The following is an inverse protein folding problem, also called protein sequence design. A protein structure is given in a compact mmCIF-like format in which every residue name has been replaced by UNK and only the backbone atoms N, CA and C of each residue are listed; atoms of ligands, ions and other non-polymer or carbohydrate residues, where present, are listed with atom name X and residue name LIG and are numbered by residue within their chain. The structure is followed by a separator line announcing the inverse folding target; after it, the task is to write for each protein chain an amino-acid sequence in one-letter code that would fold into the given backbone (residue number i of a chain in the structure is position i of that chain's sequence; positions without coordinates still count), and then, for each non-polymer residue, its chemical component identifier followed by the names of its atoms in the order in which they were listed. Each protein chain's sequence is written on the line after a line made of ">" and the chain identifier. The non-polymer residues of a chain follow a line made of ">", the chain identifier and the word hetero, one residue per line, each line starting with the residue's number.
data_IF_774362342154
#
_entry.id   IF_774362342154
#
_cell.length_a   1.000
_cell.length_b   1.000
_cell.length_c   1.000
_cell.angle_alpha   90.00
_cell.angle_beta   90.00
_cell.angle_gamma   90.00
#
_symmetry.space_group_name_H-M   'P 1'
#
loop_
_entity.id
_entity.type
_entity.pdbx_description
1 polymer ?
#
# COMPACT_ATOMS: atom_id res chain seq x y z
N UNK A 1 -12.69 9.35 9.58
CA UNK A 1 -12.58 7.82 8.49
C UNK A 1 -10.96 7.16 9.04
N UNK A 2 -11.18 6.03 9.13
CA UNK A 2 -9.78 5.45 9.25
C UNK A 2 -9.81 4.61 8.66
N UNK A 3 -7.99 3.84 8.65
CA UNK A 3 -7.30 2.66 8.00
C UNK A 3 -7.32 1.65 8.89
N UNK A 4 -7.62 0.59 7.61
CA UNK A 4 -7.49 -1.11 8.24
C UNK A 4 -6.88 -1.30 7.11
N UNK A 5 -5.89 -2.47 7.71
CA UNK A 5 -4.91 -3.37 6.99
C UNK A 5 -5.42 -4.69 7.02
N UNK A 6 -6.04 -5.14 5.68
CA UNK A 6 -6.20 -6.68 5.56
C UNK A 6 -4.83 -7.38 6.03
N UNK A 7 -4.91 -9.10 6.86
CA UNK A 7 -3.75 -9.83 6.78
C UNK A 7 -2.40 -9.94 5.64
N UNK A 8 -3.39 -10.01 4.73
CA UNK A 8 -2.67 -9.66 3.42
C UNK A 8 -1.84 -9.07 3.18
N UNK A 9 -2.55 -7.40 3.17
CA UNK A 9 -1.48 -6.67 2.60
C UNK A 9 -0.52 -6.28 4.30
N UNK A 10 -0.71 -6.56 5.29
CA UNK A 10 0.24 -6.73 6.54
C UNK A 10 1.00 -7.81 5.87
N UNK A 11 0.51 -8.88 5.67
CA UNK A 11 1.86 -10.26 4.71
C UNK A 11 2.79 -9.12 3.87
N UNK A 12 2.02 -8.62 3.36
CA UNK A 12 2.57 -7.95 1.85
C UNK A 12 3.74 -6.67 2.21
N UNK A 13 3.25 -6.19 3.50
CA UNK A 13 4.49 -5.31 3.93
C UNK A 13 5.90 -5.80 4.39
N UNK A 14 5.41 -7.16 5.24
CA UNK A 14 6.63 -7.27 5.96
C UNK A 14 7.00 -7.97 5.01
N UNK A 15 6.91 -8.79 3.66
CA UNK A 15 7.73 -9.33 2.89
C UNK A 15 8.47 -8.25 2.09
N UNK A 16 7.94 -7.18 1.70
CA UNK A 16 8.59 -5.63 1.36
C UNK A 16 9.84 -5.30 2.48
N UNK A 17 9.25 -5.44 3.19
CA UNK A 17 10.49 -4.94 4.57
C UNK A 17 11.81 -5.96 4.58
N UNK A 18 11.48 -7.03 4.98
CA UNK A 18 12.29 -8.23 4.41
C UNK A 18 13.49 -8.44 3.53
N UNK A 19 12.60 -8.10 2.23
CA UNK A 19 13.71 -7.64 0.85
C UNK A 19 14.90 -6.56 1.39
N UNK A 20 14.22 -5.50 1.43
CA UNK A 20 14.75 -4.62 1.99
C UNK A 20 16.25 -4.59 2.98
N UNK A 21 15.46 -5.22 4.07
CA UNK A 21 16.48 -5.37 5.17
C UNK A 21 17.51 -6.16 4.54
N UNK A 22 16.88 -7.34 3.93
CA UNK A 22 17.88 -8.30 3.42
C UNK A 22 18.82 -7.59 2.27
N UNK A 23 18.59 -6.63 1.50
CA UNK A 23 19.54 -5.97 0.43
C UNK A 23 20.36 -4.74 0.94
N UNK A 24 19.76 -4.07 1.93
CA UNK A 24 19.69 -2.62 2.51
C UNK A 24 20.44 -2.42 3.66
N UNK A 25 19.74 -3.16 4.45
CA UNK A 25 19.75 -2.83 5.69
C UNK A 25 18.70 -2.50 6.80
N UNK A 26 18.63 -2.68 8.21
CA UNK A 26 17.68 -1.84 8.64
C UNK A 26 17.62 -0.52 8.05
N UNK A 27 18.37 0.81 8.06
CA UNK A 27 17.85 1.76 8.09
C UNK A 27 17.00 2.11 6.51
N UNK A 28 17.35 1.21 5.74
CA UNK A 28 16.50 1.40 4.41
C UNK A 28 15.19 0.31 4.62
N UNK A 29 15.20 -0.93 5.31
CA UNK A 29 13.17 -1.12 5.48
C UNK A 29 12.73 -0.23 6.49
N UNK A 30 13.41 0.91 7.77
CA UNK A 30 12.55 1.56 8.38
C UNK A 30 12.15 2.87 7.05
N UNK A 31 13.05 3.22 6.45
CA UNK A 31 12.60 4.52 5.78
C UNK A 31 11.67 4.05 4.93
N UNK A 32 11.51 2.88 4.12
CA UNK A 32 10.61 2.07 2.96
C UNK A 32 9.11 2.15 3.89
N UNK A 33 9.15 1.44 4.86
CA UNK A 33 8.09 1.33 6.10
C UNK A 33 7.38 2.51 6.04
N UNK A 34 8.48 3.79 6.99
CA UNK A 34 7.46 5.42 6.94
C UNK A 34 7.19 5.40 5.87
N UNK A 35 7.74 5.29 4.56
CA UNK A 35 6.84 6.36 3.63
C UNK A 35 5.60 5.57 2.72
N UNK A 36 5.94 4.52 3.02
CA UNK A 36 4.11 3.37 2.36
C UNK A 36 3.22 3.83 3.53
N UNK A 37 3.72 3.91 4.91
CA UNK A 37 2.66 3.78 5.66
C UNK A 37 2.24 5.31 5.93
N UNK A 38 3.34 6.49 6.22
CA UNK A 38 2.72 7.72 5.65
C UNK A 38 1.85 7.82 5.26
N UNK A 39 1.99 7.31 3.75
CA UNK A 39 1.54 7.96 2.97
C UNK A 39 0.07 7.06 2.51
N UNK A 40 -0.45 6.25 2.55
CA UNK A 40 -1.62 4.78 3.73
C UNK A 40 -1.87 5.66 4.26
N UNK A 41 -1.62 6.35 5.41
CA UNK A 41 -2.35 6.97 6.82
C UNK A 41 -2.49 8.20 6.39
N UNK A 42 -1.48 9.00 5.60
CA UNK A 42 -2.03 10.15 4.90
C UNK A 42 -3.68 10.80 4.34
N UNK A 43 -4.18 9.76 4.17
CA UNK A 43 -5.28 9.91 3.10
C UNK A 43 -6.44 9.94 3.50
N UNK A 44 -6.94 9.80 4.73
CA UNK A 44 -8.15 10.19 5.39
C UNK A 44 -9.15 11.18 4.91
N UNK A 45 -8.28 12.52 5.30
CA UNK A 45 -8.54 13.53 4.91
C UNK A 45 -9.35 13.88 3.42
N UNK A 46 -8.69 12.84 1.98
CA UNK A 46 -9.09 13.16 0.75
C UNK A 46 -8.96 12.14 0.12
N UNK A 47 -10.11 11.26 0.73
CA UNK A 47 -10.02 9.76 -0.01
C UNK A 47 -10.08 9.60 -1.45
N UNK A 48 -11.26 10.83 -1.90
CA UNK A 48 -11.33 10.89 -3.34
C UNK A 48 -10.60 10.76 -4.32
N UNK A 49 -9.21 11.28 -4.31
CA UNK A 49 -7.96 11.42 -4.65
C UNK A 49 -7.35 10.38 -4.93
N UNK A 50 -7.75 9.55 -4.57
CA UNK A 50 -7.48 7.23 -4.40
C UNK A 50 -8.04 7.48 -5.89
N UNK A 51 -6.92 7.18 -7.36
CA UNK A 51 -7.81 6.70 -8.28
C UNK A 51 -8.51 5.50 -8.33
N UNK A 52 -9.45 5.18 -9.38
CA UNK A 52 -9.95 3.71 -9.52
C UNK A 52 -9.26 3.10 -10.02
N UNK A 53 -9.48 1.83 -9.67
CA UNK A 53 -8.62 0.30 -10.28
C UNK A 53 -9.07 0.11 -11.52
N UNK A 54 -7.72 -0.09 -12.55
CA UNK A 54 -8.39 -0.60 -13.65
C UNK A 54 -7.64 -2.13 -13.43
N UNK A 55 -7.08 -2.82 -12.25
CA UNK A 55 -6.35 -4.23 -12.25
C UNK A 55 -7.75 -5.12 -11.34
N UNK A 56 -8.38 -4.28 -10.57
CA UNK A 56 -9.34 -4.80 -9.69
C UNK A 56 -10.52 -3.93 -9.91
N UNK A 57 -11.62 -4.44 -9.90
CA UNK A 57 -13.22 -4.36 -10.34
C UNK A 57 -13.17 -3.46 -8.59
N UNK A 58 -13.89 -2.34 -8.15
CA UNK A 58 -14.33 -2.09 -7.47
C UNK A 58 -13.18 -1.15 -6.24
N UNK A 59 -11.93 -1.79 -6.75
CA UNK A 59 -11.32 -1.05 -5.91
C UNK A 59 -9.96 -0.10 -6.45
N UNK A 60 -9.23 0.51 -5.51
CA UNK A 60 -8.90 1.81 -5.77
C UNK A 60 -6.99 1.58 -5.55
N UNK A 61 -6.35 2.68 -6.06
CA UNK A 61 -4.77 2.35 -6.25
C UNK A 61 -4.10 3.74 -5.57
N UNK A 62 -3.37 3.87 -4.91
CA UNK A 62 -2.04 4.77 -4.67
C UNK A 62 -0.77 3.85 -4.91
N UNK A 63 -0.89 5.14 -5.63
CA UNK A 63 1.14 4.59 -6.27
C UNK A 63 1.71 5.14 -4.98
N UNK A 64 2.93 4.35 -4.65
CA UNK A 64 3.48 5.03 -3.65
C UNK A 64 4.68 6.37 -4.31
N UNK A 65 4.69 7.05 -4.17
CA UNK A 65 5.31 7.99 -4.15
C UNK A 65 7.38 7.87 -4.03
N UNK A 66 7.90 7.64 -5.06
CA UNK A 66 9.24 7.32 -4.84
C UNK A 66 10.12 5.71 -4.89
N UNK A 67 8.45 4.91 -4.32
CA UNK A 67 8.80 3.88 -4.72
C UNK A 67 7.73 3.00 -5.82
N UNK A 68 8.70 1.99 -5.92
CA UNK A 68 8.33 0.44 -6.90
C UNK A 68 6.62 -0.38 -6.34
N UNK A 69 6.19 0.86 -5.67
CA UNK A 69 4.98 -0.34 -5.09
C UNK A 69 3.60 0.90 -5.47
N UNK A 70 2.44 -0.08 -5.24
CA UNK A 70 0.58 0.14 -5.54
C UNK A 70 0.25 -0.19 -4.18
N UNK A 71 -0.32 0.49 -3.43
CA UNK A 71 -1.51 0.06 -2.45
C UNK A 71 -3.27 -0.33 -3.05
N UNK A 72 -3.27 -1.12 -3.49
CA UNK A 72 -4.70 -1.56 -3.68
C UNK A 72 -5.56 -1.21 -2.28
N UNK A 73 -7.12 -0.46 -2.18
CA UNK A 73 -7.81 -0.22 -0.98
C UNK A 73 -8.77 -0.05 -1.77
N UNK A 74 -10.05 -0.53 -0.70
CA UNK A 74 -11.56 -0.58 -0.84
C UNK A 74 -11.59 0.26 -0.34
N UNK A 75 -12.53 1.71 -0.11
CA UNK A 75 -13.28 2.68 0.23
C UNK A 75 -14.95 2.42 0.52
N UNK A 76 -14.77 2.84 2.19
CA UNK A 76 -16.38 2.05 2.64
C UNK A 76 -16.61 3.24 2.84
N UNK A 77 -17.89 3.53 3.47
CA UNK A 77 -18.25 4.91 4.22
C UNK A 77 -17.22 5.41 5.25
N UNK A 78 -17.29 4.53 5.94
CA UNK A 78 -16.37 4.69 7.59
C UNK A 78 -15.02 4.63 7.62
N UNK A 79 -14.69 3.80 6.77
CA UNK A 79 -12.92 3.28 6.62
C UNK A 79 -12.54 3.38 5.03
N UNK A 80 -11.11 3.20 5.35
CA UNK A 80 -10.82 2.39 3.64
C UNK A 80 -9.83 1.43 4.51
N UNK A 81 -10.16 0.23 3.60
CA UNK A 81 -9.70 -0.87 3.79
C UNK A 81 -8.39 -1.50 2.71
N UNK A 82 -6.91 -1.38 3.39
CA UNK A 82 -6.02 -2.10 2.11
C UNK A 82 -5.77 -3.24 1.84
N UNK A 83 -5.92 -3.56 0.95
CA UNK A 83 -6.08 -4.70 0.40
C UNK A 83 -4.89 -5.56 0.18
N UNK A 84 -4.09 -5.01 -0.53
CA UNK A 84 -2.60 -5.91 -0.83
C UNK A 84 -1.92 -4.62 -0.94
N UNK A 85 -0.63 -4.27 -1.38
CA UNK A 85 0.66 -3.68 -1.95
C UNK A 85 1.53 -4.35 -2.22
N UNK A 86 2.00 -3.85 -3.25
CA UNK A 86 2.77 -4.78 -4.89
C UNK A 86 3.54 -3.84 -5.26
N UNK A 87 4.64 -4.39 -5.80
CA UNK A 87 5.40 -4.05 -6.74
C UNK A 87 4.86 -4.03 -7.90
N UNK A 88 5.19 -2.59 -8.47
CA UNK A 88 4.65 -1.84 -9.66
C UNK A 88 4.89 -2.92 -11.16
N UNK A 89 5.64 -3.58 -10.89
CA UNK A 89 5.89 -4.60 -11.83
C UNK A 89 5.93 -6.31 -11.66
N UNK A 90 4.83 -6.35 -11.07
CA UNK A 90 4.47 -7.44 -10.70
C UNK A 90 2.83 -7.69 -10.98
N UNK A 91 2.78 -9.00 -11.78
CA UNK A 91 0.85 -8.81 -12.45
C UNK A 91 0.18 -8.84 -11.23
N UNK A 92 -0.53 -8.41 -11.03
CA UNK A 92 -1.71 -8.14 -9.91
C UNK A 92 -2.67 -7.85 -10.28
N UNK A 93 -4.04 -8.45 -10.25
CA UNK A 93 -4.27 -9.73 -9.75
C UNK A 93 -3.62 -10.70 -10.74
N UNK A 94 -2.99 -12.13 -10.46
CA UNK A 94 -2.08 -13.33 -11.32
C UNK A 94 -3.36 -13.57 -12.20
#
# INVERSE_FOLDING_TARGET
>A
MRIVWTDEALDDLEEILAYHYAESGPRTAEAVERRIVEQIEGLPPFPERIRKSDRIQGARELVISRLPYIAFMKLLPDKIVVLNVVHTARRFPA
#
